data_IF_059176014069
#
_entry.id   IF_059176014069
#
_cell.length_a   1.000
_cell.length_b   1.000
_cell.length_c   1.000
_cell.angle_alpha   90.00
_cell.angle_beta   90.00
_cell.angle_gamma   90.00
#
_symmetry.space_group_name_H-M   'P 1'
#
loop_
_entity.id
_entity.type
_entity.pdbx_description
1 polymer ?
#
# COMPACT_ATOMS: atom_id res chain seq x y z
N UNK A 1 7.16 -26.23 17.41
CA UNK A 1 5.88 -25.84 18.13
C UNK A 1 6.23 -24.08 18.35
N UNK A 2 5.89 -22.54 17.65
CA UNK A 2 6.30 -22.00 18.06
C UNK A 2 5.87 -21.30 19.35
N UNK A 3 6.78 -21.92 20.10
CA UNK A 3 6.39 -21.18 21.59
C UNK A 3 7.41 -20.54 21.68
N UNK A 4 7.39 -19.22 21.29
CA UNK A 4 7.88 -18.26 20.86
C UNK A 4 7.47 -16.79 21.12
N UNK A 5 7.36 -16.51 22.24
CA UNK A 5 6.54 -14.74 22.69
C UNK A 5 6.27 -14.04 21.73
N UNK A 6 5.12 -14.64 20.53
CA UNK A 6 4.16 -14.14 20.13
C UNK A 6 3.45 -13.32 21.19
N UNK A 7 3.51 -11.91 20.22
CA UNK A 7 2.39 -11.02 21.36
C UNK A 7 1.18 -11.48 20.98
N UNK A 8 0.65 -12.16 20.23
CA UNK A 8 -0.38 -12.83 19.73
C UNK A 8 -0.69 -13.98 19.74
N UNK A 9 -1.61 -14.29 20.62
CA UNK A 9 -2.40 -15.77 20.60
C UNK A 9 -3.25 -15.98 20.07
N UNK A 10 -2.73 -17.14 19.25
CA UNK A 10 -3.26 -17.93 17.69
C UNK A 10 -3.88 -19.14 18.47
N UNK A 11 -3.93 -19.28 19.71
CA UNK A 11 -4.58 -20.56 19.97
C UNK A 11 -6.13 -20.41 20.54
N UNK A 12 -6.61 -19.18 20.59
CA UNK A 12 -7.78 -18.86 20.69
C UNK A 12 -8.77 -19.23 19.50
N UNK A 13 -9.77 -20.00 19.98
CA UNK A 13 -10.98 -20.18 19.01
C UNK A 13 -11.74 -18.78 18.73
N UNK A 14 -11.77 -19.04 17.48
CA UNK A 14 -12.37 -17.34 16.74
C UNK A 14 -13.89 -17.16 17.23
N UNK A 15 -14.04 -16.27 17.63
CA UNK A 15 -15.64 -15.88 18.85
C UNK A 15 -15.85 -14.46 18.64
N UNK A 16 -16.75 -14.12 18.16
CA UNK A 16 -17.13 -12.38 17.67
C UNK A 16 -17.88 -11.91 19.37
N UNK A 17 -18.49 -13.19 20.17
CA UNK A 17 -18.74 -12.80 21.38
C UNK A 17 -17.78 -12.57 22.50
N UNK A 18 -16.64 -13.25 22.71
CA UNK A 18 -15.59 -13.18 22.95
C UNK A 18 -14.80 -12.11 23.08
N UNK A 19 -14.66 -11.02 24.30
CA UNK A 19 -14.24 -9.92 23.93
C UNK A 19 -13.06 -9.75 24.11
N UNK A 20 -12.15 -10.94 24.53
CA UNK A 20 -10.80 -11.24 24.56
C UNK A 20 -10.38 -11.40 23.44
N UNK A 21 -11.00 -12.40 22.70
CA UNK A 21 -10.62 -12.43 21.09
C UNK A 21 -10.76 -11.24 20.00
N UNK A 22 -11.68 -10.24 20.24
CA UNK A 22 -11.72 -9.10 19.51
C UNK A 22 -10.99 -8.06 20.14
N UNK A 23 -10.40 -8.34 21.18
CA UNK A 23 -9.30 -7.12 21.83
C UNK A 23 -7.98 -7.59 21.14
N UNK A 24 -7.89 -9.13 20.65
CA UNK A 24 -6.23 -9.45 20.02
C UNK A 24 -6.64 -9.44 18.56
N UNK A 25 -7.73 -9.57 18.09
CA UNK A 25 -7.72 -8.96 16.30
C UNK A 25 -7.65 -7.63 16.03
N UNK A 26 -8.23 -7.05 17.16
CA UNK A 26 -8.48 -5.49 16.82
C UNK A 26 -7.10 -4.68 17.15
N UNK A 27 -6.34 -5.23 17.99
CA UNK A 27 -4.37 -5.07 18.51
C UNK A 27 -3.83 -5.47 16.98
N UNK A 28 -4.06 -6.63 16.41
CA UNK A 28 -3.19 -7.25 15.32
C UNK A 28 -3.49 -6.30 14.37
N UNK A 29 -4.84 -5.85 13.97
CA UNK A 29 -5.16 -4.67 12.53
C UNK A 29 -4.39 -3.58 12.61
N UNK A 30 -4.66 -2.93 14.02
CA UNK A 30 -3.69 -1.58 14.63
C UNK A 30 -2.31 -1.56 14.36
N UNK A 31 -1.80 -2.75 15.05
CA UNK A 31 -0.14 -2.64 14.80
C UNK A 31 0.21 -3.56 13.28
N UNK A 32 -0.61 -3.96 12.81
CA UNK A 32 -0.22 -4.00 11.43
C UNK A 32 -0.19 -3.04 10.52
N UNK A 33 -1.68 -2.19 10.81
CA UNK A 33 -1.47 -1.08 10.12
C UNK A 33 -0.54 -0.09 10.33
N UNK A 34 -0.27 0.23 11.71
CA UNK A 34 0.68 1.63 12.27
C UNK A 34 1.96 1.08 11.75
N UNK A 35 2.48 0.01 11.67
CA UNK A 35 3.87 -0.54 11.21
C UNK A 35 4.07 -0.30 9.77
N UNK A 36 2.83 -0.70 8.86
CA UNK A 36 2.76 -0.39 7.88
C UNK A 36 2.87 0.95 7.31
N UNK A 37 1.98 1.77 8.03
CA UNK A 37 2.47 3.09 7.53
C UNK A 37 3.63 3.72 8.05
N UNK A 38 4.11 3.16 9.12
CA UNK A 38 5.55 3.80 9.46
C UNK A 38 6.60 3.08 8.40
N UNK A 39 6.24 1.92 8.18
CA UNK A 39 7.02 1.49 7.00
C UNK A 39 7.13 1.93 6.00
N UNK A 40 5.79 2.21 5.35
CA UNK A 40 6.01 3.34 4.40
C UNK A 40 6.87 4.47 4.61
N UNK A 41 6.31 5.05 5.70
CA UNK A 41 7.15 6.26 5.85
C UNK A 41 8.67 6.15 6.32
N UNK A 42 9.31 5.43 6.50
CA UNK A 42 10.19 4.69 6.57
C UNK A 42 11.37 3.86 5.48
N UNK A 43 10.51 3.17 4.36
CA UNK A 43 10.61 3.22 2.66
C UNK A 43 10.86 4.65 2.22
N UNK A 44 12.32 5.12 2.53
CA UNK A 44 13.09 5.70 2.91
C UNK A 44 12.47 7.13 1.64
N UNK A 45 12.21 8.58 1.71
CA UNK A 45 11.90 9.71 0.98
C UNK A 45 12.58 9.91 -0.03
N UNK A 46 13.38 8.87 -0.34
CA UNK A 46 14.32 8.95 -1.58
C UNK A 46 13.29 8.05 -2.36
N UNK A 47 12.59 6.99 -2.26
CA UNK A 47 11.77 5.89 -3.02
C UNK A 47 10.62 6.86 -3.42
N UNK A 48 10.00 7.58 -2.19
CA UNK A 48 9.23 8.25 -2.59
C UNK A 48 9.04 9.60 -3.41
N UNK A 49 10.09 9.97 -3.37
CA UNK A 49 11.04 11.04 -4.18
C UNK A 49 10.96 10.57 -5.48
N UNK A 50 11.75 9.61 -5.62
CA UNK A 50 11.58 9.08 -6.92
C UNK A 50 10.34 8.44 -7.49
N UNK A 51 9.22 7.51 -7.18
CA UNK A 51 8.09 7.27 -7.18
C UNK A 51 7.41 8.72 -7.63
N UNK A 52 7.54 10.13 -7.32
CA UNK A 52 6.40 10.85 -7.40
C UNK A 52 7.06 12.22 -8.49
N UNK A 53 8.99 11.64 -8.61
CA UNK A 53 9.30 12.51 -9.51
C UNK A 53 9.27 11.69 -11.03
N UNK A 54 9.60 10.47 -11.14
CA UNK A 54 8.87 9.43 -12.20
C UNK A 54 7.44 9.62 -12.71
N UNK A 55 6.32 9.75 -11.88
CA UNK A 55 5.17 9.89 -12.29
C UNK A 55 4.63 11.44 -12.78
N UNK A 56 5.44 12.60 -11.98
CA UNK A 56 5.32 13.80 -12.85
C UNK A 56 5.42 13.88 -13.94
N UNK A 57 6.92 13.26 -14.38
CA UNK A 57 7.60 13.35 -15.39
C UNK A 57 6.81 12.47 -16.66
N UNK A 58 6.33 11.87 -16.05
CA UNK A 58 5.42 10.85 -16.83
C UNK A 58 4.27 11.63 -17.58
N UNK A 59 3.85 12.21 -16.61
CA UNK A 59 2.32 12.88 -16.67
C UNK A 59 3.22 14.28 -17.74
N UNK A 60 3.53 14.83 -17.51
CA UNK A 60 4.19 15.70 -18.40
C UNK A 60 4.54 15.29 -19.94
N UNK A 61 5.41 14.21 -20.12
CA UNK A 61 5.68 14.15 -21.39
C UNK A 61 4.78 13.35 -21.95
N UNK A 62 3.59 12.52 -21.48
CA UNK A 62 2.24 12.41 -21.51
C UNK A 62 1.22 12.92 -22.41
N UNK A 63 1.45 14.11 -21.43
CA UNK A 63 -0.07 15.29 -22.06
C UNK A 63 0.82 16.42 -23.20
N UNK A 64 2.51 16.61 -23.10
CA UNK A 64 3.17 17.22 -24.28
C UNK A 64 2.90 15.96 -25.72
N UNK A 65 3.36 14.76 -25.38
CA UNK A 65 3.02 13.56 -26.30
C UNK A 65 1.39 14.30 -26.78
N UNK A 66 0.35 13.97 -26.00
CA UNK A 66 -0.83 14.39 -26.64
C UNK A 66 -1.08 15.75 -27.13
N UNK A 67 -0.54 16.42 -26.67
CA UNK A 67 -0.56 17.69 -27.29
C UNK A 67 -0.19 18.13 -28.71
N UNK A 68 0.72 17.76 -28.88
CA UNK A 68 1.13 17.52 -30.45
C UNK A 68 0.39 16.40 -31.15
N UNK A 69 0.05 15.50 -30.53
CA UNK A 69 -0.75 14.30 -31.22
C UNK A 69 -2.34 14.18 -30.67
N UNK A 70 -2.92 14.69 -30.51
CA UNK A 70 -4.35 15.11 -29.65
C UNK A 70 -5.39 13.85 -30.76
N UNK A 71 -4.84 12.64 -30.30
CA UNK A 71 -5.72 11.44 -30.95
C UNK A 71 -5.79 11.20 -32.01
N UNK A 72 -5.25 10.70 -32.55
CA UNK A 72 -4.49 10.92 -33.92
C UNK A 72 -5.22 9.20 -34.47
N UNK A 73 -5.96 8.51 -34.45
CA UNK A 73 -7.34 8.22 -34.31
C UNK A 73 -7.12 7.41 -35.62
N UNK A 74 -6.90 8.18 -36.76
CA UNK A 74 -6.76 7.91 -38.33
C UNK A 74 -5.60 6.85 -38.92
N UNK A 75 -4.38 7.17 -37.28
CA UNK A 75 -3.10 5.79 -37.82
C UNK A 75 -3.52 4.30 -36.96
N UNK A 76 -4.83 4.85 -35.93
CA UNK A 76 -4.86 3.21 -35.21
C UNK A 76 -6.14 2.64 -36.06
N UNK A 77 -6.44 3.23 -36.56
CA UNK A 77 -7.45 2.79 -37.38
C UNK A 77 -7.31 1.85 -39.14
N UNK A 78 -5.67 2.47 -39.29
CA UNK A 78 -4.94 1.53 -40.71
C UNK A 78 -5.12 -0.24 -40.88
#
# INVERSE_FOLDING_TARGET
MLDGLAPFDFKTNPSWINPYYLVLVISLEITFFICGLLFALVVEEWVWDYAVTVTIIHIIITSVVMSEFPLMLHWWLA
#
